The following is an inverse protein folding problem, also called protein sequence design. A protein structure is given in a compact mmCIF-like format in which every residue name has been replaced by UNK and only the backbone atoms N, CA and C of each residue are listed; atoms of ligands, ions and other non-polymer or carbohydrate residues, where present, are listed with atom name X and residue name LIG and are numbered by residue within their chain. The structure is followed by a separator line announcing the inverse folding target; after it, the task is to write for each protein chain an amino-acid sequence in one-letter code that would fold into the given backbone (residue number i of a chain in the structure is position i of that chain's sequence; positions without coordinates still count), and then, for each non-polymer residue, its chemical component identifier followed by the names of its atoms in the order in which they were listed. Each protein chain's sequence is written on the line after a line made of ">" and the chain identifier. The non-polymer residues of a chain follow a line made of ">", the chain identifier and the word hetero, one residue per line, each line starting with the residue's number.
data_IF_889988325923
#
_entry.id   IF_889988325923
#
_cell.length_a   1.000
_cell.length_b   1.000
_cell.length_c   1.000
_cell.angle_alpha   90.00
_cell.angle_beta   90.00
_cell.angle_gamma   90.00
#
_symmetry.space_group_name_H-M   'P 1'
#
loop_
_entity.id
_entity.type
_entity.pdbx_description
1 polymer ?
#
# COMPACT_ATOMS: atom_id res chain seq x y z
N UNK A 1 9.34 -28.55 20.77
CA UNK A 1 10.30 -29.20 19.34
C UNK A 1 8.52 -29.08 18.63
N UNK A 2 8.27 -27.13 18.18
CA UNK A 2 8.10 -27.29 16.79
C UNK A 2 9.06 -27.58 15.54
N UNK A 3 8.06 -28.56 15.02
CA UNK A 3 9.00 -29.10 13.54
C UNK A 3 9.48 -27.98 12.93
N UNK A 4 9.98 -28.07 12.52
CA UNK A 4 10.34 -27.07 11.32
C UNK A 4 9.74 -27.72 9.65
N UNK A 5 8.26 -26.89 10.06
CA UNK A 5 7.48 -27.19 8.49
C UNK A 5 8.09 -25.93 7.84
N UNK A 6 8.53 -25.63 6.30
CA UNK A 6 8.37 -24.24 5.74
C UNK A 6 7.03 -23.48 6.23
N UNK A 7 7.10 -22.14 6.27
CA UNK A 7 5.55 -21.62 6.08
C UNK A 7 4.78 -21.67 5.34
N UNK A 8 5.07 -22.08 3.96
CA UNK A 8 3.79 -22.61 2.56
C UNK A 8 3.32 -24.15 3.09
N UNK A 9 4.06 -24.99 3.71
CA UNK A 9 3.03 -25.79 4.41
C UNK A 9 2.12 -25.93 4.90
N UNK A 10 1.88 -24.92 5.97
CA UNK A 10 0.98 -24.39 7.05
C UNK A 10 -0.32 -23.74 6.24
N UNK A 11 -0.23 -23.60 4.88
CA UNK A 11 -0.88 -22.85 4.31
C UNK A 11 -1.23 -23.97 3.38
N UNK A 12 -1.40 -25.18 3.09
CA UNK A 12 -1.49 -25.87 1.83
C UNK A 12 -3.03 -26.47 2.01
N UNK A 13 -3.99 -26.04 2.88
CA UNK A 13 -4.98 -26.59 2.28
C UNK A 13 -6.01 -25.57 1.66
N UNK A 14 -6.21 -25.62 1.44
CA UNK A 14 -7.62 -24.45 -0.11
C UNK A 14 -8.45 -24.37 0.88
N UNK A 15 -8.67 -22.60 1.23
CA UNK A 15 -10.25 -22.07 1.39
C UNK A 15 -11.09 -22.32 0.85
N UNK A 16 -12.24 -22.03 0.74
CA UNK A 16 -13.70 -22.32 0.50
C UNK A 16 -13.40 -21.41 -1.30
N UNK A 17 -13.03 -20.16 -1.16
CA UNK A 17 -12.57 -19.35 -2.12
C UNK A 17 -11.91 -20.13 -3.13
N UNK A 18 -10.21 -20.47 -2.76
CA UNK A 18 -9.48 -21.08 -3.15
C UNK A 18 -9.82 -22.43 -4.19
N UNK A 19 -10.63 -23.02 -3.30
CA UNK A 19 -11.80 -24.55 -4.28
C UNK A 19 -12.20 -23.86 -5.18
N UNK A 20 -13.34 -23.20 -5.57
CA UNK A 20 -14.06 -22.15 -6.29
C UNK A 20 -13.02 -21.53 -7.56
N UNK A 21 -12.10 -20.84 -6.81
CA UNK A 21 -11.04 -20.47 -8.15
C UNK A 21 -10.51 -21.81 -8.72
N UNK A 22 -10.38 -23.03 -8.06
CA UNK A 22 -9.42 -23.51 -9.11
C UNK A 22 -10.11 -24.70 -9.82
N UNK A 23 -11.38 -24.45 -9.56
CA UNK A 23 -12.64 -24.80 -10.20
C UNK A 23 -12.50 -24.09 -11.22
N UNK A 24 -12.75 -22.97 -11.07
CA UNK A 24 -13.59 -22.18 -12.21
C UNK A 24 -11.77 -22.50 -13.64
N UNK A 25 -10.16 -22.15 -12.58
CA UNK A 25 -9.18 -22.32 -13.67
C UNK A 25 -9.30 -23.83 -14.34
N UNK A 26 -9.62 -24.93 -13.59
CA UNK A 26 -9.34 -25.82 -14.50
C UNK A 26 -11.05 -25.74 -15.70
N UNK A 27 -11.78 -25.43 -15.70
CA UNK A 27 -12.98 -25.38 -16.22
C UNK A 27 -12.87 -24.54 -17.09
N UNK A 28 -11.91 -23.04 -17.00
CA UNK A 28 -11.56 -22.33 -18.24
C UNK A 28 -10.69 -23.19 -19.56
N UNK A 29 -9.99 -23.96 -19.11
CA UNK A 29 -9.23 -24.51 -20.06
C UNK A 29 -9.62 -25.42 -21.36
N UNK A 30 -11.41 -25.76 -21.16
CA UNK A 30 -12.00 -26.14 -22.14
C UNK A 30 -13.05 -25.28 -22.16
N UNK A 31 -14.02 -25.02 -23.62
CA UNK A 31 -15.03 -24.21 -23.44
C UNK A 31 -16.45 -24.85 -22.39
N UNK A 32 -16.29 -26.17 -23.16
CA UNK A 32 -17.59 -27.18 -23.14
C UNK A 32 -17.47 -27.51 -21.27
N UNK A 33 -16.10 -27.31 -20.33
CA UNK A 33 -16.62 -27.55 -18.83
C UNK A 33 -16.61 -26.16 -18.45
N UNK A 34 -16.40 -25.28 -18.85
CA UNK A 34 -16.67 -23.94 -18.42
C UNK A 34 -18.40 -23.67 -18.08
N UNK A 35 -18.41 -24.02 -19.75
CA UNK A 35 -19.73 -24.12 -19.74
C UNK A 35 -21.11 -24.94 -18.73
N UNK A 36 -20.34 -25.94 -18.56
CA UNK A 36 -21.03 -26.80 -17.70
C UNK A 36 -20.51 -26.64 -15.97
N UNK A 37 -19.38 -26.24 -15.68
CA UNK A 37 -19.68 -25.36 -14.37
C UNK A 37 -20.14 -24.13 -14.15
N UNK A 38 -20.14 -23.08 -14.84
CA UNK A 38 -21.36 -22.43 -15.06
C UNK A 38 -22.32 -22.86 -14.37
N UNK A 39 -22.96 -23.57 -15.20
CA UNK A 39 -24.15 -24.07 -15.40
C UNK A 39 -24.62 -24.50 -13.54
N UNK A 40 -23.35 -25.68 -13.39
CA UNK A 40 -24.18 -26.40 -11.97
C UNK A 40 -23.90 -25.47 -10.85
N UNK A 41 -23.40 -23.89 -11.10
CA UNK A 41 -23.33 -22.88 -9.82
C UNK A 41 -24.01 -22.89 -9.23
N UNK A 42 -24.78 -22.36 -8.10
CA UNK A 42 -25.82 -21.92 -7.01
C UNK A 42 -26.19 -20.57 -7.94
N UNK A 43 -27.19 -20.32 -7.87
CA UNK A 43 -27.64 -18.76 -8.49
C UNK A 43 -26.79 -17.29 -7.98
N UNK A 44 -26.63 -17.36 -6.80
CA UNK A 44 -25.96 -16.52 -6.20
C UNK A 44 -24.55 -16.54 -6.74
N UNK A 45 -24.08 -17.66 -7.12
CA UNK A 45 -22.31 -17.50 -7.47
C UNK A 45 -22.49 -17.25 -9.16
N UNK A 46 -23.00 -17.37 -10.00
CA UNK A 46 -23.18 -17.27 -11.11
C UNK A 46 -22.79 -15.83 -11.85
N UNK A 47 -23.31 -14.43 -11.03
CA UNK A 47 -23.03 -13.44 -11.10
C UNK A 47 -21.20 -13.15 -10.68
N UNK A 48 -20.92 -13.07 -10.13
CA UNK A 48 -19.48 -13.19 -9.28
C UNK A 48 -18.60 -13.54 -10.42
N UNK A 49 -19.24 -14.66 -10.59
CA UNK A 49 -18.02 -15.82 -11.06
C UNK A 49 -17.76 -14.83 -12.61
N UNK A 50 -19.12 -14.73 -13.49
CA UNK A 50 -18.82 -14.32 -14.77
C UNK A 50 -18.69 -12.55 -14.66
N UNK A 51 -18.62 -12.12 -13.45
CA UNK A 51 -17.81 -10.83 -13.42
C UNK A 51 -16.27 -10.89 -13.10
N UNK A 52 -16.07 -11.82 -12.66
CA UNK A 52 -14.61 -12.19 -12.43
C UNK A 52 -13.77 -12.27 -13.94
N UNK A 53 -14.75 -13.55 -14.93
CA UNK A 53 -14.92 -13.93 -16.09
C UNK A 53 -14.11 -12.69 -17.08
N UNK A 54 -15.39 -11.42 -16.47
CA UNK A 54 -15.59 -10.50 -17.77
C UNK A 54 -13.95 -9.26 -17.05
N UNK A 55 -13.46 -9.42 -15.90
CA UNK A 55 -12.35 -8.35 -15.49
C UNK A 55 -10.84 -9.54 -15.86
N UNK A 56 -10.79 -10.49 -16.31
CA UNK A 56 -9.92 -11.41 -17.22
C UNK A 56 -9.67 -10.41 -17.89
N UNK A 57 -10.55 -10.44 -19.00
CA UNK A 57 -10.51 -9.74 -20.14
C UNK A 57 -10.63 -8.14 -20.65
N UNK A 58 -9.82 -7.61 -19.22
CA UNK A 58 -9.54 -6.16 -18.98
C UNK A 58 -10.42 -5.49 -18.71
N UNK A 59 -11.91 -5.20 -18.26
CA UNK A 59 -12.42 -4.71 -17.68
C UNK A 59 -11.83 -4.51 -16.19
N UNK A 60 -11.86 -3.02 -15.88
CA UNK A 60 -11.03 -2.75 -14.88
C UNK A 60 -12.41 -2.67 -13.93
N UNK A 61 -12.41 -3.83 -12.96
CA UNK A 61 -13.21 -4.11 -11.55
C UNK A 61 -13.61 -2.67 -10.76
N UNK A 62 -12.50 -2.29 -10.02
CA UNK A 62 -12.35 -1.36 -9.08
C UNK A 62 -11.31 -1.04 -8.73
N UNK A 63 -11.28 0.28 -7.81
CA UNK A 63 -10.36 0.78 -6.85
C UNK A 63 -10.32 0.30 -5.93
N UNK A 64 -9.50 -0.38 -5.45
CA UNK A 64 -9.24 -1.17 -3.93
C UNK A 64 -9.13 0.39 -2.94
N UNK A 65 -9.61 0.76 -2.01
CA UNK A 65 -9.54 1.61 -1.15
C UNK A 65 -9.37 1.26 0.49
N UNK A 66 -8.80 1.62 1.26
CA UNK A 66 -8.54 1.49 2.69
C UNK A 66 -9.99 1.44 3.52
N UNK A 67 -11.43 1.58 2.62
CA UNK A 67 -12.46 1.56 3.49
C UNK A 67 -13.36 0.45 2.56
N UNK A 68 -12.95 -0.87 1.92
CA UNK A 68 -13.01 -1.91 1.35
C UNK A 68 -13.23 -2.73 2.83
N UNK A 69 -14.67 -3.56 2.91
CA UNK A 69 -14.73 -4.26 4.15
C UNK A 69 -13.96 -5.66 3.79
N UNK A 70 -13.31 -5.93 2.61
CA UNK A 70 -12.68 -6.77 2.47
C UNK A 70 -11.18 -6.78 2.67
N UNK A 71 -10.57 -5.45 3.38
CA UNK A 71 -9.59 -5.88 4.07
C UNK A 71 -9.68 -5.03 5.74
N UNK A 72 -9.45 -5.15 6.13
CA UNK A 72 -9.36 -4.52 8.03
C UNK A 72 -8.51 -3.89 8.35
N UNK A 73 -8.15 -2.94 7.34
CA UNK A 73 -7.42 -1.71 7.63
C UNK A 73 -7.29 -0.75 9.25
N UNK A 74 -7.49 -2.34 9.93
CA UNK A 74 -7.45 -1.64 11.67
C UNK A 74 -6.24 -0.87 12.27
N UNK A 75 -4.96 -2.05 11.45
CA UNK A 75 -3.90 -2.02 11.48
C UNK A 75 -3.05 -0.81 10.36
N UNK A 76 -1.92 -0.62 10.56
CA UNK A 76 -1.43 0.62 9.56
C UNK A 76 -0.48 -0.65 8.74
N UNK A 77 0.02 -1.75 8.94
CA UNK A 77 0.33 -2.73 8.15
C UNK A 77 -0.35 -3.91 8.23
N UNK A 78 -1.05 -4.54 7.39
CA UNK A 78 -1.65 -5.33 7.29
C UNK A 78 -0.74 -6.40 5.98
N UNK A 79 -0.85 -7.84 6.52
CA UNK A 79 -0.87 -8.81 5.21
C UNK A 79 -1.36 -9.89 5.07
N UNK A 80 -2.00 -9.93 3.77
CA UNK A 80 -3.35 -10.75 3.80
C UNK A 80 -2.17 -11.96 2.67
N UNK A 81 -3.19 -13.39 2.61
CA UNK A 81 -2.95 -14.23 1.37
C UNK A 81 -3.08 -13.69 -0.02
N UNK A 82 -2.76 -13.50 -0.80
CA UNK A 82 -3.45 -13.84 -2.26
C UNK A 82 -3.97 -15.19 -2.71
N UNK A 83 -4.97 -15.51 -2.75
CA UNK A 83 -6.00 -16.36 -2.69
C UNK A 83 -5.54 -17.22 -3.74
N UNK A 84 -5.35 -18.75 -3.95
CA UNK A 84 -4.60 -19.46 -4.76
C UNK A 84 -5.60 -19.77 -6.14
N UNK A 85 -5.01 -19.68 -7.41
CA UNK A 85 -6.33 -19.58 -8.54
C UNK A 85 -7.40 -18.44 -8.53
N UNK A 86 -6.80 -17.54 -7.80
CA UNK A 86 -7.47 -15.89 -8.31
C UNK A 86 -7.32 -15.68 -10.09
N UNK A 87 -8.64 -15.74 -10.62
CA UNK A 87 -8.40 -14.89 -11.67
C UNK A 87 -7.52 -13.37 -11.75
N UNK A 88 -6.64 -13.33 -12.87
CA UNK A 88 -6.42 -11.84 -12.91
C UNK A 88 -7.31 -10.69 -13.04
N UNK A 89 -7.33 -9.82 -12.21
CA UNK A 89 -8.03 -8.43 -12.66
C UNK A 89 -7.30 -7.07 -13.00
N UNK A 90 -7.68 -6.23 -13.11
CA UNK A 90 -6.86 -4.92 -13.48
C UNK A 90 -7.35 -3.84 -12.13
N UNK A 91 -6.35 -4.08 -11.35
CA UNK A 91 -7.27 -3.00 -10.71
C UNK A 91 -5.98 -2.09 -10.11
N UNK A 92 -6.39 -1.21 -9.15
CA UNK A 92 -5.72 0.16 -8.41
C UNK A 92 -6.27 -0.03 -7.10
N UNK A 93 -4.95 0.39 -6.39
CA UNK A 93 -5.40 0.51 -5.32
C UNK A 93 -4.95 2.00 -4.38
N UNK A 94 -5.69 2.95 -2.88
CA UNK A 94 -5.21 3.93 -2.56
C UNK A 94 -3.97 4.03 -1.28
N UNK A 95 -3.87 2.27 -1.46
CA UNK A 95 -2.12 1.69 -0.32
C UNK A 95 -1.02 1.60 -1.32
N UNK A 96 0.19 1.02 -0.08
CA UNK A 96 0.72 0.42 -0.57
C UNK A 96 0.75 -0.48 -0.43
N UNK A 97 1.31 -1.92 -2.03
CA UNK A 97 1.48 -2.96 -1.63
C UNK A 97 3.06 -3.63 -2.12
N UNK A 98 2.85 -4.40 -1.29
CA UNK A 98 4.72 -5.56 -1.51
C UNK A 98 4.10 -6.99 -1.38
N UNK A 99 4.07 -7.54 -3.20
CA UNK A 99 3.89 -8.43 -3.60
C UNK A 99 4.75 -9.48 -3.05
N UNK A 100 4.55 -10.77 -2.18
CA UNK A 100 5.62 -11.67 -1.94
C UNK A 100 5.52 -12.90 -2.45
N UNK A 101 6.62 -13.27 -3.37
CA UNK A 101 6.28 -14.53 -3.79
C UNK A 101 6.99 -15.79 -2.53
N UNK A 102 6.53 -16.55 -1.70
CA UNK A 102 7.36 -17.26 -0.96
C UNK A 102 7.79 -18.65 -1.34
N UNK A 103 6.63 -19.17 -2.75
CA UNK A 103 6.74 -20.05 -3.29
C UNK A 103 6.23 -20.73 -4.83
N UNK A 104 6.55 -20.87 -5.62
CA UNK A 104 5.83 -20.72 -7.12
C UNK A 104 6.77 -19.51 -7.45
N UNK A 105 5.59 -18.90 -9.13
CA UNK A 105 5.42 -18.36 -9.73
C UNK A 105 4.65 -17.80 -10.34
N UNK A 106 4.34 -16.06 -10.49
CA UNK A 106 3.41 -15.52 -10.99
C UNK A 106 3.99 -14.14 -11.92
N UNK A 107 3.26 -13.83 -12.47
CA UNK A 107 3.49 -12.92 -13.19
C UNK A 107 2.62 -11.52 -13.10
N UNK A 108 3.02 -10.15 -13.10
CA UNK A 108 2.32 -9.23 -12.28
C UNK A 108 2.63 -8.07 -13.54
N UNK A 109 1.53 -7.91 -14.33
CA UNK A 109 1.48 -6.69 -15.33
C UNK A 109 0.98 -5.58 -14.40
N UNK A 110 1.84 -4.67 -15.04
CA UNK A 110 2.08 -3.75 -13.83
C UNK A 110 1.87 -2.32 -15.20
N UNK A 111 0.71 -1.63 -15.89
CA UNK A 111 0.55 -0.75 -17.04
C UNK A 111 0.94 -1.80 -18.25
N UNK A 112 1.74 -1.24 -18.99
CA UNK A 112 1.89 -2.40 -20.16
C UNK A 112 3.54 -3.05 -19.91
N UNK A 113 3.96 -3.16 -18.73
CA UNK A 113 4.94 -4.26 -18.54
C UNK A 113 4.30 -5.74 -17.88
N UNK A 114 5.13 -6.41 -18.28
CA UNK A 114 4.96 -8.13 -17.86
C UNK A 114 5.96 -8.30 -16.88
N UNK A 115 6.18 -8.06 -15.91
CA UNK A 115 7.08 -8.65 -14.61
C UNK A 115 6.90 -10.56 -14.20
N UNK A 116 7.89 -10.82 -14.69
CA UNK A 116 7.95 -12.48 -13.87
C UNK A 116 8.43 -12.80 -12.80
N UNK A 117 8.15 -12.68 -11.46
CA UNK A 117 7.88 -13.29 -10.19
C UNK A 117 7.88 -14.68 -10.06
N UNK A 118 9.45 -15.09 -9.13
CA UNK A 118 9.52 -16.45 -8.88
C UNK A 118 10.11 -16.51 -7.53
N UNK A 119 10.01 -17.57 -6.48
CA UNK A 119 10.77 -17.64 -5.38
C UNK A 119 11.48 -16.80 -4.21
N UNK A 120 10.93 -15.92 -3.75
CA UNK A 120 11.58 -14.64 -2.67
C UNK A 120 11.75 -13.60 -3.46
N UNK A 121 11.06 -13.44 -5.05
CA UNK A 121 11.20 -12.12 -5.58
C UNK A 121 9.84 -11.43 -4.62
N UNK A 122 10.30 -9.78 -4.71
CA UNK A 122 9.54 -9.08 -4.28
C UNK A 122 8.98 -7.99 -5.39
N UNK A 123 7.47 -7.33 -5.15
CA UNK A 123 7.14 -6.32 -6.27
C UNK A 123 6.57 -4.93 -5.07
N UNK A 124 6.90 -3.98 -5.23
CA UNK A 124 6.62 -3.28 -4.51
C UNK A 124 5.68 -2.11 -5.20
N UNK A 125 4.14 -1.48 -5.10
CA UNK A 125 3.18 -0.94 -5.77
C UNK A 125 3.27 0.32 -5.36
N UNK A 126 3.32 1.58 -6.42
CA UNK A 126 2.61 2.46 -5.38
C UNK A 126 1.21 2.50 -5.43
N UNK A 127 0.15 3.50 -4.85
CA UNK A 127 -0.97 3.99 -5.11
C UNK A 127 -0.88 4.42 -6.12
N UNK A 128 -2.61 4.50 -7.14
CA UNK A 128 -3.09 4.45 -7.96
C UNK A 128 -2.48 3.89 -9.15
N UNK A 129 -1.38 3.03 -8.85
CA UNK A 129 -0.91 2.25 -10.53
C UNK A 129 -2.02 0.81 -10.53
N UNK A 130 -2.28 0.83 -12.18
CA UNK A 130 -2.56 -0.45 -12.20
C UNK A 130 -2.02 -1.43 -12.46
N UNK A 131 -2.37 -2.60 -11.66
CA UNK A 131 -2.15 -3.49 -11.79
C UNK A 131 -2.69 -5.18 -12.02
N UNK A 132 -2.29 -6.44 -12.42
CA UNK A 132 -3.03 -7.25 -12.61
C UNK A 132 -2.08 -8.24 -12.14
N UNK A 133 -2.23 -9.35 -10.71
CA UNK A 133 -1.35 -10.74 -10.83
C UNK A 133 -2.01 -11.84 -11.23
N UNK A 134 -1.10 -12.51 -11.79
CA UNK A 134 -1.52 -13.74 -12.63
C UNK A 134 -0.46 -14.64 -11.82
N UNK A 135 -1.33 -15.61 -11.05
CA UNK A 135 -0.28 -16.84 -10.45
C UNK A 135 -0.04 -17.58 -11.43
N UNK A 136 1.00 -18.51 -11.11
CA UNK A 136 0.91 -19.91 -11.50
C UNK A 136 0.59 -21.31 -10.84
N UNK A 137 -0.05 -22.25 -10.84
CA UNK A 137 -0.55 -23.41 -10.44
C UNK A 137 0.57 -23.49 -9.33
N UNK A 138 -0.45 -23.52 -8.09
CA UNK A 138 -0.30 -23.75 -6.82
C UNK A 138 1.09 -22.52 -5.95
N UNK A 139 1.05 -21.42 -6.57
CA UNK A 139 1.94 -20.47 -5.97
C UNK A 139 1.52 -20.27 -4.33
N UNK A 140 2.19 -19.63 -3.49
CA UNK A 140 2.09 -19.38 -1.98
C UNK A 140 2.59 -17.55 -2.06
N UNK A 141 1.39 -16.92 -2.39
CA UNK A 141 1.99 -15.22 -2.24
C UNK A 141 1.23 -14.40 -1.17
N UNK A 142 1.96 -13.73 -0.65
CA UNK A 142 1.38 -12.47 0.33
C UNK A 142 1.76 -11.38 -0.28
N UNK A 143 0.99 -10.90 0.23
CA UNK A 143 0.70 -8.99 0.11
C UNK A 143 1.03 -8.53 1.48
N UNK A 144 2.34 -7.30 1.61
CA UNK A 144 2.06 -6.51 2.41
C UNK A 144 1.49 -5.36 2.46
N UNK A 145 -0.12 -4.65 2.95
CA UNK A 145 -0.60 -3.55 2.67
C UNK A 145 0.05 -2.63 3.15
N UNK A 146 0.06 -1.46 3.13
CA UNK A 146 0.54 -0.25 4.10
C UNK A 146 -0.26 0.95 3.55
N UNK A 147 -1.28 1.59 4.80
CA UNK A 147 -1.82 2.79 4.66
C UNK A 147 -0.90 3.56 3.99
N UNK A 148 -1.35 4.45 3.18
CA UNK A 148 -0.35 5.60 2.90
C UNK A 148 -0.51 6.73 3.90
N UNK A 149 -1.37 6.95 4.75
CA UNK A 149 -1.03 8.18 5.70
C UNK A 149 -0.16 7.75 6.49
N UNK A 150 -0.03 6.53 7.25
CA UNK A 150 0.70 6.19 8.18
C UNK A 150 1.73 6.02 7.77
N UNK A 151 2.26 5.78 6.50
CA UNK A 151 3.44 5.75 6.00
C UNK A 151 4.72 6.68 6.60
N UNK A 152 4.34 8.12 6.81
CA UNK A 152 5.18 8.84 7.59
C UNK A 152 5.62 8.66 9.01
N UNK A 153 4.33 8.05 9.63
CA UNK A 153 4.86 7.64 11.11
C UNK A 153 5.54 6.39 10.95
N UNK A 154 5.15 5.31 10.56
CA UNK A 154 5.61 3.95 10.57
C UNK A 154 7.05 4.13 9.88
N UNK A 155 7.38 4.51 8.92
CA UNK A 155 8.49 4.22 8.09
C UNK A 155 9.80 5.96 8.35
N UNK A 156 9.61 6.94 9.06
CA UNK A 156 10.21 8.45 9.53
C UNK A 156 11.45 8.11 9.24
N UNK A 157 12.35 7.21 10.18
CA UNK A 157 13.60 6.61 9.97
C UNK A 157 13.98 6.37 9.06
N UNK A 158 13.25 5.77 8.01
CA UNK A 158 13.76 5.22 6.90
C UNK A 158 13.89 6.04 5.92
N UNK A 159 12.73 6.60 5.75
CA UNK A 159 12.90 7.83 4.28
C UNK A 159 13.20 8.97 4.79
N UNK A 160 14.36 9.05 6.05
CA UNK A 160 15.33 9.70 6.06
C UNK A 160 17.02 9.09 5.38
N UNK A 161 16.63 7.94 4.72
CA UNK A 161 18.13 7.63 4.25
C UNK A 161 18.15 8.02 2.68
N UNK A 162 19.70 8.25 2.31
CA UNK A 162 19.69 8.24 1.33
C UNK A 162 19.92 7.28 -0.06
N UNK A 163 18.71 6.25 -0.16
CA UNK A 163 18.64 5.10 -1.32
C UNK A 163 17.26 5.51 -2.10
N UNK A 164 17.77 4.64 -2.82
CA UNK A 164 16.31 4.35 -4.13
C UNK A 164 14.78 4.06 -3.51
N UNK A 165 14.88 2.83 -2.52
CA UNK A 165 13.69 2.74 -1.66
C UNK A 165 12.96 3.84 -0.92
N UNK A 166 13.76 4.61 -0.42
CA UNK A 166 13.02 5.51 0.72
C UNK A 166 12.44 6.87 -0.70
N UNK A 167 13.59 7.25 -1.88
CA UNK A 167 13.26 7.76 -2.97
C UNK A 167 11.76 7.35 -3.51
N UNK A 168 11.52 5.79 -3.82
CA UNK A 168 10.06 5.43 -4.28
C UNK A 168 9.27 6.14 -3.30
N UNK A 169 9.13 5.62 -2.08
CA UNK A 169 8.02 5.98 -1.54
C UNK A 169 8.06 7.45 -1.16
N UNK A 170 9.08 8.38 -1.15
CA UNK A 170 8.87 9.67 -1.08
C UNK A 170 7.98 10.07 -2.40
N UNK A 171 8.48 9.60 -3.41
CA UNK A 171 8.03 10.12 -4.61
C UNK A 171 6.45 9.60 -5.08
N UNK A 172 6.27 8.51 -4.84
CA UNK A 172 4.52 8.07 -4.72
C UNK A 172 3.91 8.71 -3.89
N UNK A 173 4.26 9.00 -2.74
CA UNK A 173 3.48 10.12 -1.98
C UNK A 173 3.44 11.39 -2.53
N UNK A 174 4.23 11.93 -3.30
CA UNK A 174 4.17 13.34 -3.49
C UNK A 174 4.30 13.70 -5.03
N UNK A 175 4.30 12.93 -5.57
CA UNK A 175 4.68 12.95 -7.36
C UNK A 175 3.08 12.89 -7.94
N UNK A 176 2.43 13.61 -8.95
CA UNK A 176 1.52 13.14 -9.48
C UNK A 176 1.66 11.80 -10.86
N UNK A 177 2.63 11.74 -10.92
CA UNK A 177 2.81 11.00 -12.36
C UNK A 177 3.60 10.03 -12.17
N UNK A 178 3.85 9.95 -10.61
CA UNK A 178 4.74 8.38 -10.33
C UNK A 178 3.73 7.23 -10.21
N UNK A 179 3.98 6.59 -11.28
CA UNK A 179 3.42 5.08 -11.73
C UNK A 179 4.42 4.38 -11.20
N UNK A 180 5.19 3.69 -10.53
CA UNK A 180 6.31 3.45 -9.79
C UNK A 180 5.87 2.19 -9.55
N UNK A 181 7.03 1.14 -9.93
CA UNK A 181 6.93 -0.11 -8.71
C UNK A 181 8.35 -0.31 -8.98
N UNK A 182 8.42 -1.23 -7.60
CA UNK A 182 10.08 -1.61 -7.31
C UNK A 182 10.09 -3.25 -7.25
N UNK A 183 11.14 -4.09 -8.14
CA UNK A 183 11.11 -5.47 -7.74
C UNK A 183 12.23 -5.68 -7.50
N UNK A 184 12.25 -6.39 -6.56
CA UNK A 184 13.52 -7.09 -5.85
C UNK A 184 13.63 -8.62 -5.88
N UNK A 185 14.77 -9.34 -6.59
CA UNK A 185 15.21 -10.97 -6.62
C UNK A 185 15.69 -11.06 -5.44
N UNK A 186 15.13 -11.69 -4.32
CA UNK A 186 16.06 -11.73 -3.00
C UNK A 186 15.82 -13.24 -2.40
N UNK A 187 15.94 -14.20 -3.38
CA UNK A 187 16.26 -15.60 -3.45
C UNK A 187 17.57 -15.85 -2.66
N UNK A 188 17.11 -16.60 -1.80
CA UNK A 188 18.16 -17.30 -0.87
C UNK A 188 18.82 -16.56 -0.31
N UNK A 189 18.57 -15.07 0.22
CA UNK A 189 18.63 -14.47 1.41
C UNK A 189 17.84 -14.78 2.81
N UNK A 190 18.64 -15.51 3.41
CA UNK A 190 17.65 -15.88 4.36
C UNK A 190 17.03 -14.61 5.66
N UNK A 191 17.91 -13.99 6.09
CA UNK A 191 17.33 -12.72 6.65
C UNK A 191 16.15 -11.83 5.93
N UNK A 192 16.42 -11.71 4.75
CA UNK A 192 14.90 -10.97 4.52
C UNK A 192 13.59 -12.51 4.13
N UNK A 193 13.91 -13.75 4.06
CA UNK A 193 13.32 -14.78 4.35
C UNK A 193 12.56 -14.99 5.84
N UNK A 194 13.37 -14.70 6.64
CA UNK A 194 13.08 -14.58 8.14
C UNK A 194 11.83 -13.62 8.80
N UNK A 195 11.91 -12.29 8.11
CA UNK A 195 11.54 -11.48 8.18
C UNK A 195 9.91 -11.13 7.69
N UNK A 196 10.14 -12.01 6.50
CA UNK A 196 8.78 -12.03 6.29
C UNK A 196 7.84 -13.56 6.40
N UNK A 197 8.46 -14.11 6.77
CA UNK A 197 8.07 -15.26 7.84
C UNK A 197 7.67 -14.59 9.19
N UNK A 198 8.11 -13.88 9.60
CA UNK A 198 7.97 -12.90 11.10
C UNK A 198 6.63 -12.61 10.44
N UNK A 199 6.75 -11.76 9.47
CA UNK A 199 5.31 -10.62 9.56
C UNK A 199 4.03 -11.50 8.90
N UNK A 200 4.25 -12.86 8.46
CA UNK A 200 3.06 -13.39 8.17
C UNK A 200 2.71 -13.86 9.63
N UNK A 201 3.22 -14.53 10.20
CA UNK A 201 3.07 -15.32 11.35
C UNK A 201 2.59 -13.94 12.27
N UNK A 202 3.09 -13.06 12.61
CA UNK A 202 2.45 -12.24 13.57
C UNK A 202 0.93 -11.83 13.05
N UNK A 203 0.32 -11.40 11.65
CA UNK A 203 -0.89 -11.60 10.89
C UNK A 203 -1.48 -12.86 11.56
N UNK A 204 -1.03 -13.93 11.51
CA UNK A 204 -2.18 -15.38 11.77
C UNK A 204 -2.19 -15.24 12.98
N UNK A 205 -1.38 -15.09 13.83
CA UNK A 205 -1.08 -14.63 15.33
C UNK A 205 -2.58 -13.84 15.98
N UNK A 206 -2.65 -12.84 15.33
CA UNK A 206 -3.34 -11.84 15.76
C UNK A 206 -4.74 -12.18 15.52
N UNK A 207 -5.22 -12.79 14.18
CA UNK A 207 -6.60 -12.92 13.72
C UNK A 207 -6.79 -14.51 14.91
N UNK A 208 -6.15 -15.12 15.23
CA UNK A 208 -6.11 -16.38 16.39
C UNK A 208 -6.57 -15.78 17.67
N UNK A 209 -6.09 -14.22 18.28
CA UNK A 209 -5.69 -13.93 19.31
C UNK A 209 -6.43 -12.50 19.10
N UNK A 210 -7.69 -11.86 19.54
CA UNK A 210 -8.40 -10.65 19.63
C UNK A 210 -6.83 -9.72 19.18
N UNK A 211 -7.48 -8.79 18.03
CA UNK A 211 -6.41 -7.89 17.61
C UNK A 211 -5.53 -6.70 18.74
N UNK A 212 -4.03 -6.77 19.39
CA UNK A 212 -3.56 -5.73 20.40
C UNK A 212 -2.95 -4.84 19.51
N UNK A 213 -3.07 -3.49 20.15
CA UNK A 213 -1.41 -2.65 19.83
C UNK A 213 -0.33 -3.19 19.61
N UNK A 214 -0.02 -3.96 20.67
CA UNK A 214 1.56 -4.55 20.47
C UNK A 214 1.67 -5.81 19.00
N UNK A 215 0.38 -5.83 18.35
CA UNK A 215 0.55 -7.01 17.24
C UNK A 215 1.28 -5.44 16.14
N UNK A 216 0.57 -4.45 15.98
CA UNK A 216 0.34 -3.71 14.95
C UNK A 216 2.01 -3.25 15.40
N UNK A 217 2.46 -2.52 16.47
CA UNK A 217 3.93 -2.31 16.51
C UNK A 217 5.03 -3.12 15.90
N UNK A 218 4.92 -4.46 16.48
CA UNK A 218 5.40 -5.70 15.77
C UNK A 218 5.88 -6.04 14.45
N UNK A 219 4.42 -6.19 13.89
CA UNK A 219 4.43 -5.70 11.77
C UNK A 219 5.32 -4.58 11.89
N UNK A 220 4.68 -3.47 12.19
CA UNK A 220 5.86 -2.47 11.78
C UNK A 220 6.81 -2.13 11.76
N UNK A 221 7.87 -2.83 12.99
CA UNK A 221 8.96 -3.13 13.00
C UNK A 221 9.81 -4.03 12.12
N UNK A 222 8.63 -5.21 12.02
CA UNK A 222 9.53 -6.13 11.00
C UNK A 222 9.53 -5.61 9.53
N UNK A 223 8.34 -4.54 8.77
CA UNK A 223 8.21 -3.93 8.22
C UNK A 223 9.56 -2.93 7.78
N UNK A 224 10.00 -2.25 9.04
CA UNK A 224 11.41 -1.32 8.96
C UNK A 224 12.39 -2.30 8.86
N UNK A 225 12.67 -3.13 9.62
CA UNK A 225 14.07 -3.95 9.86
C UNK A 225 13.78 -4.96 8.02
N UNK A 226 12.71 -5.44 7.48
CA UNK A 226 12.34 -5.84 5.96
C UNK A 226 13.12 -4.37 4.89
N UNK A 227 12.49 -3.34 4.98
CA UNK A 227 12.98 -1.99 4.02
C UNK A 227 14.22 -1.79 4.23
N UNK A 228 14.94 -1.59 5.93
CA UNK A 228 16.53 -1.44 5.81
C UNK A 228 17.21 -2.55 5.05
N UNK A 229 17.00 -3.78 5.31
CA UNK A 229 17.69 -5.14 5.06
C UNK A 229 17.69 -5.04 2.62
N UNK A 230 16.39 -4.52 2.12
CA UNK A 230 16.53 -4.39 0.65
C UNK A 230 16.94 -3.18 0.35
N UNK A 231 17.28 -2.05 1.08
CA UNK A 231 17.86 -1.21 1.05
C UNK A 231 19.63 -1.12 1.01
N UNK A 232 19.59 -2.25 2.15
CA UNK A 232 21.62 -2.68 2.48
C UNK A 232 21.99 -2.73 1.46
N UNK A 233 21.30 -4.09 0.65
CA UNK A 233 21.93 -5.40 0.18
C UNK A 233 20.99 -5.65 -1.29
N UNK A 234 20.31 -5.54 -1.93
CA UNK A 234 19.48 -5.25 -3.07
C UNK A 234 18.88 -3.83 -3.80
N UNK A 235 19.43 -3.09 -3.30
CA UNK A 235 18.85 -1.42 -3.77
C UNK A 235 19.35 -1.46 -5.04
N UNK A 236 20.57 -1.88 -5.82
CA UNK A 236 21.28 -1.55 -6.75
C UNK A 236 20.56 -2.94 -7.70
N UNK A 237 20.15 -4.00 -7.09
CA UNK A 237 19.51 -5.24 -8.06
C UNK A 237 17.86 -4.73 -8.61
N UNK A 238 17.30 -4.00 -7.90
CA UNK A 238 16.32 -2.93 -8.00
C UNK A 238 15.58 -2.82 -9.24
N UNK A 239 15.08 -3.43 -9.93
CA UNK A 239 14.41 -2.92 -11.39
C UNK A 239 13.43 -1.38 -11.19
N UNK A 240 13.64 -0.01 -11.52
CA UNK A 240 12.90 1.09 -11.54
C UNK A 240 13.07 1.94 -12.51
N UNK A 241 11.91 2.36 -12.99
CA UNK A 241 11.98 3.80 -13.97
C UNK A 241 11.74 4.86 -13.19
N UNK A 242 12.69 5.91 -13.28
CA UNK A 242 12.59 7.14 -13.14
C UNK A 242 12.66 8.19 -11.39
N UNK A 243 13.49 7.05 -11.01
CA UNK A 243 13.38 7.17 -9.26
C UNK A 243 14.90 9.14 -9.32
N UNK A 244 14.89 9.64 -8.67
CA UNK A 244 15.52 10.29 -8.52
C UNK A 244 15.51 10.92 -7.03
N UNK A 245 17.08 10.00 -6.69
CA UNK A 245 16.87 10.28 -5.21
C UNK A 245 17.26 11.58 -4.51
N UNK A 246 17.94 12.29 -5.31
CA UNK A 246 18.81 13.73 -5.03
C UNK A 246 17.44 14.67 -4.77
N UNK A 247 16.60 14.65 -5.69
CA UNK A 247 15.17 15.46 -5.80
C UNK A 247 14.03 14.75 -4.55
N UNK A 248 14.36 13.80 -4.34
CA UNK A 248 13.28 13.26 -3.66
C UNK A 248 13.48 13.45 -2.40
N UNK A 249 15.11 13.83 -1.74
CA UNK A 249 15.19 13.89 -0.18
C UNK A 249 15.23 15.31 -0.17
N UNK A 250 15.44 16.58 -0.97
CA UNK A 250 14.79 17.66 -0.86
C UNK A 250 13.38 17.41 -0.42
N UNK A 251 12.61 17.18 -1.06
CA UNK A 251 11.05 16.73 -1.09
C UNK A 251 11.11 16.65 0.36
N UNK A 252 11.38 15.30 0.85
CA UNK A 252 10.96 15.05 2.40
C UNK A 252 11.82 15.95 3.23
N UNK A 253 12.90 16.56 3.16
CA UNK A 253 13.10 17.51 4.21
C UNK A 253 12.21 18.72 4.14
N UNK A 254 11.61 18.97 2.88
CA UNK A 254 10.67 20.12 2.85
C UNK A 254 9.38 19.82 3.85
N UNK A 255 8.65 18.54 4.01
CA UNK A 255 7.67 17.43 4.00
C UNK A 255 7.75 17.60 5.83
N UNK A 256 9.05 17.24 6.45
CA UNK A 256 9.36 17.20 7.80
C UNK A 256 9.60 18.35 8.51
N UNK A 257 9.43 19.75 7.53
CA UNK A 257 9.51 21.15 8.15
C UNK A 257 8.12 21.13 8.46
N UNK A 258 7.39 20.85 6.97
CA UNK A 258 6.00 21.29 6.94
C UNK A 258 5.55 20.44 8.32
N UNK A 259 5.37 19.77 8.29
CA UNK A 259 4.69 18.88 9.53
C UNK A 259 5.20 19.33 10.81
N UNK A 260 6.12 19.54 10.84
CA UNK A 260 6.31 20.01 12.03
C UNK A 260 5.89 21.88 12.76
N UNK A 261 5.58 22.17 11.25
CA UNK A 261 5.35 23.84 11.29
C UNK A 261 3.68 23.94 10.82
N UNK A 262 3.00 22.89 10.70
CA UNK A 262 1.74 23.04 10.10
C UNK A 262 1.07 24.23 9.92
N UNK A 263 0.92 25.18 11.58
CA UNK A 263 0.15 26.19 11.56
C UNK A 263 0.62 27.26 10.73
N UNK A 264 1.64 27.39 10.58
CA UNK A 264 2.54 28.71 10.70
C UNK A 264 3.19 28.29 9.06
N UNK A 265 3.68 27.34 8.36
CA UNK A 265 4.76 27.16 7.33
C UNK A 265 3.71 28.00 6.38
N UNK A 266 5.10 29.10 5.38
CA UNK A 266 4.84 29.23 4.37
C UNK A 266 5.22 29.49 3.35
N UNK A 267 5.77 30.02 2.57
CA UNK A 267 6.75 29.20 0.98
C UNK A 267 7.76 30.46 1.73
N UNK A 268 7.87 31.43 2.42
CA UNK A 268 8.47 32.92 2.70
C UNK A 268 9.46 31.62 3.69
N UNK A 269 8.96 31.07 5.08
CA UNK A 269 9.26 30.24 5.87
C UNK A 269 10.00 29.60 5.73
N UNK A 270 9.50 28.62 4.66
CA UNK A 270 10.14 27.35 4.25
C UNK A 270 11.65 27.80 3.39
N UNK A 271 11.52 28.75 2.44
CA UNK A 271 12.63 29.45 1.72
C UNK A 271 13.66 30.12 2.60
N UNK A 272 13.48 30.31 4.08
CA UNK A 272 14.49 30.96 4.82
C UNK A 272 15.33 29.72 5.63
N UNK A 273 13.96 28.84 5.71
CA UNK A 273 14.95 27.45 6.70
C UNK A 273 15.75 27.34 5.53
N UNK A 274 15.74 26.86 4.07
CA UNK A 274 16.39 26.26 3.24
C UNK A 274 17.92 27.22 2.68
N UNK A 275 17.88 28.19 3.12
CA UNK A 275 18.47 29.19 2.46
C UNK A 275 18.40 29.53 1.13
N UNK A 276 17.25 29.52 0.58
CA UNK A 276 17.00 29.69 -1.25
C UNK A 276 15.94 30.90 -1.57
N UNK A 277 15.83 31.58 -2.32
CA UNK A 277 14.83 32.37 -2.77
C UNK A 277 13.03 31.64 -3.05
N UNK A 278 12.33 32.39 -2.59
CA UNK A 278 11.02 31.59 -2.78
C UNK A 278 10.52 31.34 -3.96
N UNK A 279 10.84 31.85 -5.12
CA UNK A 279 10.87 31.66 -6.71
C UNK A 279 11.55 30.40 -7.01
N UNK A 280 13.02 30.36 -5.99
CA UNK A 280 13.69 29.39 -6.70
C UNK A 280 13.51 28.03 -6.10
N UNK A 281 12.69 28.29 -5.04
CA UNK A 281 12.21 26.78 -4.38
C UNK A 281 10.49 26.60 -4.59
N UNK A 282 10.15 27.36 -5.00
CA UNK A 282 8.70 27.15 -5.61
C UNK A 282 8.60 26.47 -7.01
N UNK A 283 9.87 26.56 -7.83
CA UNK A 283 10.09 26.51 -9.01
C UNK A 283 11.02 24.89 -9.01
N UNK A 284 11.58 24.55 -7.89
CA UNK A 284 12.10 23.53 -7.48
C UNK A 284 11.23 22.63 -7.08
N UNK A 285 10.11 22.88 -5.92
CA UNK A 285 9.38 21.82 -5.80
C UNK A 285 8.24 21.88 -6.76
N UNK A 286 8.14 22.71 -7.82
CA UNK A 286 7.36 22.13 -9.03
C UNK A 286 8.16 21.45 -10.32
N UNK A 287 9.08 21.52 -9.90
CA UNK A 287 10.11 20.50 -11.04
C UNK A 287 10.01 18.68 -9.91
N UNK A 288 10.45 18.65 -8.86
CA UNK A 288 10.56 17.72 -8.24
C UNK A 288 9.08 16.79 -7.99
N UNK A 289 8.31 17.46 -7.45
CA UNK A 289 6.99 17.15 -6.97
C UNK A 289 5.82 17.23 -8.34
N UNK A 290 6.06 17.52 -8.76
CA UNK A 290 5.00 18.00 -9.96
C UNK A 290 3.93 18.69 -9.70
N UNK A 291 3.80 19.56 -8.51
CA UNK A 291 2.94 20.08 -7.88
C UNK A 291 3.54 21.17 -7.31
N UNK A 292 2.40 22.31 -6.79
CA UNK A 292 2.96 23.74 -6.50
C UNK A 292 3.32 23.61 -4.17
N UNK A 293 3.45 24.50 -3.68
CA UNK A 293 3.84 24.74 -2.50
C UNK A 293 2.11 24.19 -1.97
N UNK A 294 1.38 25.07 -2.47
CA UNK A 294 0.17 25.17 -1.74
C UNK A 294 -0.31 23.44 -1.64
N UNK A 295 -0.38 23.02 -2.50
CA UNK A 295 -1.06 21.30 -2.51
C UNK A 295 -0.73 20.67 -1.43
N UNK A 296 1.22 20.90 -1.85
CA UNK A 296 1.86 19.81 -0.81
C UNK A 296 1.45 20.10 0.69
N UNK A 297 1.52 21.14 0.97
CA UNK A 297 0.98 21.69 2.50
C UNK A 297 -0.75 21.49 2.93
N UNK A 298 -1.43 21.13 2.03
CA UNK A 298 -2.89 21.34 2.10
C UNK A 298 -2.64 19.27 2.41
N UNK A 299 -1.99 18.76 1.38
CA UNK A 299 -1.90 17.55 1.59
C UNK A 299 -1.54 16.97 2.97
N UNK A 300 -0.44 17.53 3.40
CA UNK A 300 0.50 17.48 4.44
C UNK A 300 -0.81 17.80 5.85
N UNK A 301 -1.50 19.05 5.40
CA UNK A 301 -2.47 19.34 6.81
C UNK A 301 -3.73 18.39 6.62
N UNK A 302 -4.28 17.35 5.64
CA UNK A 302 -5.13 16.39 5.64
C UNK A 302 -4.76 15.36 6.15
N UNK A 303 -3.72 14.43 5.72
CA UNK A 303 -3.11 13.64 6.20
C UNK A 303 -2.96 13.77 7.81
N UNK A 304 -2.64 14.62 8.01
CA UNK A 304 -2.44 15.02 9.55
C UNK A 304 -3.58 14.98 10.30
N UNK A 305 -4.91 15.43 9.75
CA UNK A 305 -6.30 15.61 10.33
C UNK A 305 -6.93 13.73 10.25
N UNK A 306 -6.61 13.21 8.91
CA UNK A 306 -7.21 11.73 9.19
C UNK A 306 -6.57 10.76 10.14
N UNK A 307 -4.93 11.28 10.29
CA UNK A 307 -4.36 10.37 11.99
C UNK A 307 -5.34 10.96 12.73
N UNK A 308 -5.46 12.35 12.87
CA UNK A 308 -5.94 12.59 14.12
C UNK A 308 -8.00 12.23 14.18
N UNK A 309 -8.25 12.12 13.11
CA UNK A 309 -9.92 11.54 13.29
C UNK A 309 -9.76 10.10 13.67
N UNK A 310 -9.19 9.22 13.37
CA UNK A 310 -9.00 7.62 14.10
C UNK A 310 -8.29 7.55 14.87
N UNK A 311 -7.51 8.82 15.56
CA UNK A 311 -6.82 8.09 16.54
C UNK A 311 -7.18 8.49 17.72
N UNK A 312 -8.28 9.37 17.97
CA UNK A 312 -8.13 10.74 18.90
C UNK A 312 -10.04 10.78 18.90
N UNK A 313 -10.34 11.71 20.45
CA UNK A 313 -11.40 12.05 20.33
C UNK A 313 -11.60 13.86 19.91
N UNK A 314 -10.81 13.88 19.78
CA UNK A 314 -10.42 15.26 19.44
C UNK A 314 -11.85 15.84 18.33
N UNK A 315 -12.75 16.75 18.74
CA UNK A 315 -13.55 17.42 17.57
C UNK A 315 -13.40 17.56 16.33
N UNK A 316 -14.06 17.82 15.48
CA UNK A 316 -13.34 18.18 14.29
C UNK A 316 -13.29 19.65 14.21
N UNK A 317 -13.26 20.36 15.22
CA UNK A 317 -13.08 22.20 15.22
C UNK A 317 -11.48 21.92 15.40
N UNK A 318 -11.49 21.36 16.67
CA UNK A 318 -9.92 21.39 17.09
C UNK A 318 -9.05 20.53 16.74
N UNK A 319 -9.57 19.63 15.32
CA UNK A 319 -8.75 19.09 14.52
C UNK A 319 -8.21 19.91 13.40
N UNK A 320 -9.40 20.41 12.98
CA UNK A 320 -9.19 22.01 12.02
C UNK A 320 -8.30 23.01 12.18
N UNK A 321 -8.45 22.90 13.91
CA UNK A 321 -7.27 24.02 14.25
C UNK A 321 -5.60 23.67 14.45
N UNK A 322 -5.44 22.26 14.85
CA UNK A 322 -4.55 21.70 14.77
C UNK A 322 -4.14 21.65 14.09
N UNK A 323 -4.67 21.50 12.75
CA UNK A 323 -3.93 21.23 11.40
C UNK A 323 -3.73 22.53 10.78
N UNK A 324 -4.08 23.63 10.81
CA UNK A 324 -3.64 24.92 10.83
C UNK A 324 -4.64 25.59 9.77
N UNK A 325 -6.00 25.31 10.10
CA UNK A 325 -7.02 26.07 9.25
C UNK A 325 -8.20 26.59 10.34
N UNK A 326 -8.13 28.61 9.74
CA UNK A 326 -8.43 29.48 10.54
C UNK A 326 -9.66 29.24 10.84
N UNK A 327 -10.89 28.44 10.10
CA UNK A 327 -11.78 28.41 10.26
C UNK A 327 -12.47 26.90 9.89
N UNK A 328 -13.75 26.12 10.05
CA UNK A 328 -13.79 24.95 9.57
C UNK A 328 -14.51 24.89 8.53
N UNK A 329 -15.07 25.71 8.17
CA UNK A 329 -15.39 25.95 6.56
C UNK A 329 -14.26 25.42 5.34
N UNK A 330 -13.22 25.53 5.88
CA UNK A 330 -12.44 25.99 4.84
C UNK A 330 -11.20 24.68 5.27
N UNK A 331 -11.34 24.30 6.22
CA UNK A 331 -10.73 22.57 6.75
C UNK A 331 -12.02 21.69 6.26
N UNK A 332 -13.52 21.59 6.25
CA UNK A 332 -14.13 20.73 5.93
C UNK A 332 -13.70 20.37 4.11
N UNK A 333 -13.98 21.85 3.03
CA UNK A 333 -13.71 21.93 2.06
C UNK A 333 -12.13 21.07 1.36
N UNK A 334 -11.31 21.62 2.50
CA UNK A 334 -9.96 20.98 1.69
C UNK A 334 -10.02 19.64 2.23
N UNK A 335 -10.75 19.31 3.10
CA UNK A 335 -10.27 17.82 3.31
C UNK A 335 -11.34 16.98 2.45
N UNK A 336 -12.74 17.39 2.41
CA UNK A 336 -13.29 17.05 0.45
C UNK A 336 -12.64 16.72 -0.32
N UNK A 337 -12.24 17.88 -0.93
CA UNK A 337 -11.15 17.89 -2.38
C UNK A 337 -10.50 17.07 -1.89
N UNK A 338 -9.90 16.44 -1.01
CA UNK A 338 -8.82 15.78 -1.13
C UNK A 338 -9.05 14.09 -0.66
N UNK A 339 -9.94 13.91 0.32
CA UNK A 339 -10.60 12.17 0.57
C UNK A 339 -11.37 12.51 -0.17
N UNK A 340 -12.56 13.22 -0.64
CA UNK A 340 -13.89 12.73 -1.24
C UNK A 340 -15.06 12.43 -0.26
N UNK A 341 -14.64 12.83 1.20
CA UNK A 341 -15.78 12.89 2.05
C UNK A 341 -15.60 13.57 2.79
N UNK A 342 -16.43 13.65 4.05
CA UNK A 342 -16.85 14.47 5.25
C UNK A 342 -15.83 14.42 6.58
N UNK A 343 -15.07 14.83 7.10
CA UNK A 343 -14.20 14.58 8.01
C UNK A 343 -14.98 13.29 9.14
N UNK A 344 -16.20 13.84 9.70
CA UNK A 344 -17.22 12.88 10.06
C UNK A 344 -17.73 11.53 10.07
N UNK A 345 -17.95 11.71 8.30
CA UNK A 345 -18.03 9.83 7.81
C UNK A 345 -16.47 9.75 7.58
N UNK A 346 -15.54 10.33 7.71
CA UNK A 346 -14.20 9.78 7.82
C UNK A 346 -13.74 9.17 9.09
N UNK A 347 -13.79 9.47 10.02
CA UNK A 347 -14.01 9.08 11.33
C UNK A 347 -15.07 7.98 11.76
N UNK A 348 -16.10 8.20 11.34
CA UNK A 348 -17.20 7.02 11.57
C UNK A 348 -16.87 5.55 10.89
N UNK A 349 -16.46 6.03 9.77
CA UNK A 349 -14.94 4.63 8.68
C UNK A 349 -13.76 4.57 9.72
N UNK A 350 -13.27 4.71 9.54
CA UNK A 350 -12.42 4.48 10.51
C UNK A 350 -11.56 4.60 11.57
N UNK A 351 -12.82 4.97 12.64
CA UNK A 351 -12.54 5.32 13.97
C UNK A 351 -12.31 3.60 14.73
N UNK A 352 -11.05 3.37 14.89
CA UNK A 352 -11.19 2.00 15.85
C UNK A 352 -12.24 2.04 16.76
N UNK A 353 -12.98 1.17 17.18
CA UNK A 353 -14.01 0.86 18.08
C UNK A 353 -13.44 0.88 19.41
N UNK A 354 -13.00 1.89 20.19
CA UNK A 354 -12.34 1.70 21.26
C UNK A 354 -13.79 1.45 22.26
N UNK A 355 -13.82 -0.15 22.54
CA UNK A 355 -15.07 -0.47 23.81
C UNK A 355 -14.15 -1.75 23.99
#
# INVERSE_FOLDING_TARGET
>A
MIQNQSLAARFQELTDSERMFRELYFAKKEPDQLRRYLASLPQERQKPVRDWLQAEKGVILSELTENLAEFDFSDNVIVTRHARYTPAFVHKHTFFEIVCVLEGNCVNRIGDMCLSMSDGDLCMISPGVYHALQETEGSHIFNILIKHYSLMETLSNFLLQKNALAGFFIQSLYMKSAKHYLSFHTKGDREIQHLLEALILEEVSAEERSQDEQHSALKEAYLNALLNLLARSHTEAAECEGISVANSRLIFEIQKYLTSNLQTATLQSLAEHFNYSPSYLSRLIQQSAGTNFSKILRRIKINKACSLLSNTDLNVNEIGEQTGYRCQRQFNRAFQDVIHMTPSEYRKQHRLLLL
#
